data_IF_973322224072
#
_entry.id   IF_973322224072
#
_cell.length_a   1.000
_cell.length_b   1.000
_cell.length_c   1.000
_cell.angle_alpha   90.00
_cell.angle_beta   90.00
_cell.angle_gamma   90.00
#
_symmetry.space_group_name_H-M   'P 1'
#
loop_
_entity.id
_entity.type
_entity.pdbx_description
1 polymer ?
#
# COMPACT_ATOMS: atom_id res chain seq x y z
N UNK A 1 8.47 7.58 7.68
CA UNK A 1 7.31 6.85 8.60
C UNK A 1 6.97 5.48 7.40
N UNK A 2 6.74 4.32 7.39
CA UNK A 2 6.08 3.48 6.76
C UNK A 2 4.95 2.80 7.07
N UNK A 3 4.09 2.39 6.09
CA UNK A 3 2.70 1.91 6.18
C UNK A 3 2.66 0.16 5.27
N UNK A 4 2.14 -0.08 6.13
CA UNK A 4 1.86 -1.44 5.07
C UNK A 4 0.23 -1.77 5.81
N UNK A 5 -0.48 -1.53 4.12
CA UNK A 5 -1.56 -1.02 4.35
C UNK A 5 -2.30 -2.64 3.58
N UNK A 6 -3.12 -3.71 4.47
CA UNK A 6 -3.57 -5.07 4.41
C UNK A 6 -5.02 -4.58 3.89
N UNK A 7 -5.44 -5.56 3.17
CA UNK A 7 -6.64 -5.27 2.57
C UNK A 7 -6.66 -4.08 1.77
N UNK A 8 -5.88 -3.87 1.03
CA UNK A 8 -5.95 -2.77 -0.02
C UNK A 8 -6.85 -3.70 -1.22
N UNK A 9 -7.74 -2.48 -1.63
CA UNK A 9 -8.75 -2.72 -3.16
C UNK A 9 -9.48 -3.75 -2.43
N UNK A 10 -10.49 -4.76 -3.11
CA UNK A 10 -11.71 -5.63 -3.16
C UNK A 10 -11.73 -6.85 -2.07
N UNK A 11 -11.95 -6.33 -1.04
CA UNK A 11 -12.35 -7.61 0.08
C UNK A 11 -13.15 -8.35 -0.20
N UNK A 12 -13.95 -9.10 -0.33
CA UNK A 12 -15.11 -9.61 -0.92
C UNK A 12 -16.09 -9.77 -0.20
N UNK A 13 -16.27 -10.66 1.20
CA UNK A 13 -17.31 -11.01 1.49
C UNK A 13 -17.80 -9.78 2.92
N UNK A 14 -16.78 -9.08 3.03
CA UNK A 14 -16.56 -8.22 4.17
C UNK A 14 -17.42 -6.76 3.31
N UNK A 15 -17.69 -6.91 2.39
CA UNK A 15 -18.91 -5.70 1.54
C UNK A 15 -18.00 -4.42 1.88
N UNK A 16 -18.72 -3.58 0.94
CA UNK A 16 -17.89 -1.94 0.70
C UNK A 16 -17.97 -0.85 1.86
N UNK A 17 -18.29 -1.29 3.52
CA UNK A 17 -17.69 -0.37 4.13
C UNK A 17 -16.31 -1.11 5.17
N UNK A 18 -16.15 -2.21 4.15
CA UNK A 18 -14.21 -2.82 4.20
C UNK A 18 -13.34 -2.68 3.16
N UNK A 19 -13.91 -2.21 2.15
CA UNK A 19 -13.21 -1.93 0.94
C UNK A 19 -12.62 -0.52 1.33
N UNK A 20 -10.88 -1.11 1.24
CA UNK A 20 -9.91 -0.18 0.55
C UNK A 20 -9.54 0.02 -0.68
N UNK A 21 -10.73 0.83 -1.03
CA UNK A 21 -10.81 1.59 -2.73
C UNK A 21 -10.01 2.93 -2.91
N UNK A 22 -9.56 3.15 -1.13
CA UNK A 22 -9.25 4.95 -1.91
C UNK A 22 -7.80 5.19 -1.13
N UNK A 23 -7.21 4.40 -0.84
CA UNK A 23 -5.90 4.63 -0.33
C UNK A 23 -4.66 4.97 -1.58
N UNK A 24 -5.62 4.60 -2.93
CA UNK A 24 -4.73 5.13 -3.84
C UNK A 24 -4.91 6.36 -3.85
N UNK A 25 -5.90 7.17 -4.19
CA UNK A 25 -6.26 8.65 -4.61
C UNK A 25 -6.10 9.41 -3.60
N UNK A 26 -6.27 8.92 -2.32
CA UNK A 26 -6.09 9.74 -0.81
C UNK A 26 -4.46 9.95 -0.92
N UNK A 27 -3.75 9.00 -1.14
CA UNK A 27 -2.20 9.28 -0.42
C UNK A 27 -1.26 9.65 -2.09
N UNK A 28 -1.19 9.65 -3.16
CA UNK A 28 -0.73 9.72 -4.40
C UNK A 28 -1.48 11.33 -4.50
N UNK A 29 -1.89 12.23 -3.68
CA UNK A 29 -2.43 13.68 -3.30
C UNK A 29 -1.57 14.15 -2.68
N UNK A 30 -0.50 13.46 -1.56
CA UNK A 30 0.30 13.93 -0.58
C UNK A 30 1.40 13.99 -1.07
N UNK A 31 2.02 15.40 -1.13
CA UNK A 31 3.45 15.90 -1.81
C UNK A 31 4.50 14.87 -1.31
N UNK A 32 5.46 14.32 -1.95
CA UNK A 32 6.47 13.25 -1.51
C UNK A 32 6.29 12.56 -1.10
N UNK A 33 4.94 11.92 -1.03
CA UNK A 33 4.51 10.31 -0.74
C UNK A 33 5.22 9.36 -1.74
N UNK A 34 5.73 8.22 -1.31
CA UNK A 34 6.21 6.91 -2.05
C UNK A 34 5.15 5.93 -1.68
N UNK A 35 4.08 5.54 -3.07
CA UNK A 35 2.86 4.57 -2.78
C UNK A 35 3.82 3.76 -3.66
N UNK A 36 3.39 2.47 -3.32
CA UNK A 36 3.79 0.84 -3.72
C UNK A 36 3.18 -0.11 -3.77
N UNK A 37 2.57 -0.44 -4.35
CA UNK A 37 2.02 -1.63 -5.38
C UNK A 37 2.33 -2.76 -5.91
N UNK A 38 2.68 -3.99 -5.23
CA UNK A 38 3.29 -5.14 -5.41
C UNK A 38 2.22 -6.15 -6.22
N UNK A 39 2.93 -6.88 -7.66
CA UNK A 39 2.09 -7.65 -8.22
C UNK A 39 1.79 -8.85 -7.92
N UNK A 40 3.14 -8.96 -6.93
CA UNK A 40 3.13 -10.65 -6.67
C UNK A 40 3.79 -10.77 -5.33
N UNK A 41 4.39 -11.89 -4.78
CA UNK A 41 5.31 -11.63 -3.30
C UNK A 41 6.54 -11.14 -3.12
N UNK A 42 7.13 -12.12 -4.67
CA UNK A 42 8.36 -11.22 -4.85
C UNK A 42 8.53 -9.62 -5.27
N UNK A 43 7.67 -8.92 -5.55
CA UNK A 43 7.51 -7.39 -5.71
C UNK A 43 7.36 -6.81 -4.30
N UNK A 44 6.73 -7.42 -3.74
CA UNK A 44 6.05 -7.37 -2.24
C UNK A 44 7.46 -7.54 -1.49
N UNK A 45 8.30 -8.25 -1.59
CA UNK A 45 9.47 -8.48 -0.75
C UNK A 45 10.43 -7.43 -0.92
N UNK A 46 10.14 -7.54 -2.13
CA UNK A 46 11.27 -6.31 -2.76
C UNK A 46 11.37 -5.01 -2.19
N UNK A 47 9.79 -4.39 -2.72
CA UNK A 47 9.09 -2.79 -2.05
C UNK A 47 9.56 -3.00 -0.61
N UNK A 48 9.18 -4.09 0.26
CA UNK A 48 9.42 -4.10 1.80
C UNK A 48 10.78 -3.76 2.13
N UNK A 49 11.80 -4.41 1.08
CA UNK A 49 13.53 -3.84 0.81
C UNK A 49 13.81 -2.26 0.91
N UNK A 50 12.71 -1.90 -0.30
CA UNK A 50 13.01 -0.28 -1.20
C UNK A 50 12.14 0.20 0.23
N UNK A 51 11.14 0.28 0.66
CA UNK A 51 10.70 1.02 1.96
C UNK A 51 11.34 1.05 3.25
N UNK A 52 12.15 -0.07 3.56
CA UNK A 52 12.73 -0.06 4.55
C UNK A 52 14.55 0.70 4.36
N UNK A 53 14.84 1.01 3.19
CA UNK A 53 15.53 1.80 2.11
C UNK A 53 15.33 3.70 2.82
N UNK A 54 13.96 3.57 2.65
CA UNK A 54 13.64 5.12 2.75
C UNK A 54 13.08 6.16 4.07
N UNK A 55 14.36 6.44 4.17
CA UNK A 55 14.31 7.73 5.54
C UNK A 55 13.85 9.31 5.50
N UNK A 56 13.80 9.22 4.69
CA UNK A 56 13.74 10.92 4.10
C UNK A 56 12.29 11.22 3.77
N UNK A 57 11.13 10.56 3.42
CA UNK A 57 9.78 10.82 3.02
C UNK A 57 8.98 9.59 3.57
N UNK A 58 7.65 9.79 3.75
CA UNK A 58 7.28 8.92 4.23
C UNK A 58 6.80 7.78 2.55
N UNK A 59 6.24 6.67 3.09
CA UNK A 59 6.15 5.55 2.17
C UNK A 59 5.17 4.58 2.79
N UNK A 60 4.09 4.08 1.55
CA UNK A 60 2.91 3.15 2.10
C UNK A 60 3.35 1.78 1.03
N UNK A 61 3.17 0.93 0.92
CA UNK A 61 2.78 -0.66 0.58
C UNK A 61 1.73 -0.96 0.53
N UNK A 62 0.98 -1.31 -0.44
CA UNK A 62 -0.42 -1.65 -0.19
C UNK A 62 -0.48 -3.58 -0.92
N UNK A 63 -1.25 -4.33 -0.06
CA UNK A 63 -1.44 -5.61 -0.58
C UNK A 63 -2.97 -5.68 -0.47
N UNK A 64 -3.46 -6.95 -1.31
CA UNK A 64 -4.93 -7.20 -1.34
C UNK A 64 -4.97 -7.81 0.26
N UNK A 65 -6.65 -8.58 -0.23
CA UNK A 65 -6.36 -9.55 1.00
C UNK A 65 -6.64 -10.92 0.02
N UNK A 66 -5.61 -11.70 0.12
CA UNK A 66 -5.04 -13.12 -0.60
C UNK A 66 -4.74 -12.95 -1.37
#
# INVERSE_FOLDING_TARGET
VRFAIDRAGYVGADGSTHCGAFDLPYLCTLPGFVVMAPSDEAELMHMTATAAGINDRPSAIRYPRG
#
